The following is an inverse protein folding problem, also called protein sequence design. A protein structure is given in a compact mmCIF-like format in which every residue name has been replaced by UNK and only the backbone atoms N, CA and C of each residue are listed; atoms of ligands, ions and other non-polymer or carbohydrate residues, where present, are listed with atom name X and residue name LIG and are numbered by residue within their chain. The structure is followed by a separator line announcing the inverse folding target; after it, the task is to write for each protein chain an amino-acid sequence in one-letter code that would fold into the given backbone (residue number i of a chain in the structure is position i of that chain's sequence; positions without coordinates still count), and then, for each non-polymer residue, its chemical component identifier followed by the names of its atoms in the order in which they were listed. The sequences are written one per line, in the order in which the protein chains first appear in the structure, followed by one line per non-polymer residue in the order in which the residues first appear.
data_IF_237854096893
#
_entry.id   IF_237854096893
#
_cell.length_a   1.000
_cell.length_b   1.000
_cell.length_c   1.000
_cell.angle_alpha   90.00
_cell.angle_beta   90.00
_cell.angle_gamma   90.00
#
_symmetry.space_group_name_H-M   'P 1'
#
loop_
_entity.id
_entity.type
_entity.pdbx_description
1 polymer ?
#
# COMPACT_ATOMS: atom_id res chain seq x y z
N UNK A 1 3.18 14.03 4.93
CA UNK A 1 3.38 13.33 4.34
C UNK A 1 3.56 13.38 2.63
N UNK A 2 3.92 13.51 1.56
CA UNK A 2 3.86 14.05 0.26
C UNK A 2 2.99 12.69 -0.23
N UNK A 3 1.81 13.11 -1.31
CA UNK A 3 0.83 11.91 -1.34
C UNK A 3 1.71 11.31 -3.13
N UNK A 4 2.43 11.98 -3.38
CA UNK A 4 3.01 11.61 -4.78
C UNK A 4 4.37 10.54 -3.94
N UNK A 5 4.68 10.92 -2.64
CA UNK A 5 6.03 10.09 -2.20
C UNK A 5 5.53 8.61 -1.95
N UNK A 6 6.05 7.50 -2.47
CA UNK A 6 5.91 6.24 -1.97
C UNK A 6 6.67 5.37 -1.21
N UNK A 7 7.78 6.42 -0.56
CA UNK A 7 8.78 5.87 0.17
C UNK A 7 9.83 4.69 -0.77
N UNK A 8 10.17 3.16 0.11
CA UNK A 8 10.84 2.36 -0.37
C UNK A 8 9.78 1.39 -1.13
N UNK A 9 9.60 1.66 -2.35
CA UNK A 9 9.22 0.51 -3.14
C UNK A 9 10.07 -0.04 -4.52
N UNK A 10 9.78 -1.28 -4.97
CA UNK A 10 10.67 -1.73 -5.99
C UNK A 10 10.50 -0.65 -7.14
N UNK A 11 11.27 -1.08 -8.66
CA UNK A 11 11.27 -0.56 -9.36
C UNK A 11 10.13 -1.31 -10.33
N UNK A 12 9.91 -2.28 -9.79
CA UNK A 12 9.00 -3.56 -10.87
C UNK A 12 7.23 -3.01 -10.01
N UNK A 13 7.37 -2.53 -8.48
CA UNK A 13 5.95 -1.99 -7.98
C UNK A 13 5.65 -1.22 -8.43
N UNK A 14 6.41 -0.29 -8.37
CA UNK A 14 6.39 1.09 -9.22
C UNK A 14 5.65 1.28 -10.53
N UNK A 15 5.77 0.32 -11.28
CA UNK A 15 5.80 -0.11 -12.61
C UNK A 15 4.51 -0.36 -12.81
N UNK A 16 3.65 -1.63 -11.81
CA UNK A 16 2.67 -2.47 -11.59
C UNK A 16 1.67 -1.13 -11.23
N UNK A 17 2.02 -0.30 -10.31
CA UNK A 17 0.95 1.03 -9.69
C UNK A 17 0.93 1.56 -11.32
N UNK A 18 1.39 1.97 -12.20
CA UNK A 18 1.93 3.18 -13.23
C UNK A 18 1.20 2.77 -14.28
N UNK A 19 1.03 1.16 -14.09
CA UNK A 19 0.54 0.79 -15.48
C UNK A 19 -1.14 0.14 -15.69
N UNK A 20 -1.47 0.62 -14.66
CA UNK A 20 -3.18 0.77 -14.52
C UNK A 20 -3.66 1.41 -15.40
N UNK A 21 -4.27 0.60 -16.63
CA UNK A 21 -5.04 1.26 -17.93
C UNK A 21 -6.12 2.46 -17.29
N UNK A 22 -6.29 2.73 -16.39
CA UNK A 22 -7.23 3.88 -15.62
C UNK A 22 -6.00 5.01 -15.31
N UNK A 23 -4.91 4.92 -15.44
CA UNK A 23 -4.23 5.71 -15.27
C UNK A 23 -4.06 6.80 -16.10
N UNK A 24 -4.24 8.22 -16.59
CA UNK A 24 -3.61 8.67 -17.05
C UNK A 24 -2.08 9.16 -17.80
N UNK A 25 -1.71 9.27 -18.65
CA UNK A 25 -0.69 9.72 -19.16
C UNK A 25 0.06 10.74 -18.56
N UNK A 26 1.08 10.30 -17.92
CA UNK A 26 1.95 11.58 -16.96
C UNK A 26 1.44 11.21 -15.61
N UNK A 27 0.96 10.31 -15.04
CA UNK A 27 0.39 9.61 -13.88
C UNK A 27 2.14 9.70 -13.36
N UNK A 28 2.25 9.71 -11.82
CA UNK A 28 3.73 9.63 -11.66
C UNK A 28 3.79 9.53 -9.70
N UNK A 29 4.75 8.57 -9.47
CA UNK A 29 4.89 9.00 -7.96
C UNK A 29 6.90 9.14 -8.15
N UNK A 30 6.86 9.19 -6.64
CA UNK A 30 8.78 9.85 -6.33
C UNK A 30 8.68 8.40 -4.95
N UNK A 31 10.13 7.62 -5.64
CA UNK A 31 10.48 6.63 -4.70
C UNK A 31 11.95 6.70 -4.03
N UNK A 32 12.13 5.97 -3.16
CA UNK A 32 13.76 5.53 -2.82
C UNK A 32 14.36 5.35 -4.13
N UNK A 33 15.21 5.82 -4.32
CA UNK A 33 16.79 4.98 -5.47
C UNK A 33 16.90 3.42 -5.49
N UNK A 34 16.80 2.78 -5.55
CA UNK A 34 17.18 1.14 -5.44
C UNK A 34 18.80 1.06 -5.57
N UNK A 35 19.24 1.74 -6.44
CA UNK A 35 21.07 1.77 -7.02
C UNK A 35 21.85 2.59 -6.37
N UNK A 36 21.02 4.00 -5.60
CA UNK A 36 21.72 4.61 -4.78
C UNK A 36 21.37 5.45 -3.47
N UNK A 37 22.05 5.07 -2.76
CA UNK A 37 21.46 5.60 -1.16
C UNK A 37 21.62 6.86 -0.79
N UNK A 38 20.51 7.33 -0.35
CA UNK A 38 19.83 8.61 -0.29
C UNK A 38 19.46 9.51 -1.67
N UNK A 39 19.13 8.91 -2.68
CA UNK A 39 18.93 9.34 -3.89
C UNK A 39 17.64 9.13 -4.06
N UNK A 40 16.88 9.58 -5.11
CA UNK A 40 15.30 9.28 -5.51
C UNK A 40 15.10 8.93 -6.91
N UNK A 41 14.13 8.49 -7.13
CA UNK A 41 13.67 8.41 -8.23
C UNK A 41 12.28 8.69 -8.93
N UNK A 42 11.96 9.51 -9.81
CA UNK A 42 10.71 9.72 -10.37
C UNK A 42 10.20 8.79 -11.20
N UNK A 43 9.23 8.10 -11.19
CA UNK A 43 8.59 7.23 -12.09
C UNK A 43 7.28 7.63 -12.77
N UNK A 44 7.35 7.83 -14.10
CA UNK A 44 6.38 8.63 -14.59
C UNK A 44 6.13 7.62 -16.09
N UNK A 45 4.06 7.53 -15.85
CA UNK A 45 3.54 6.64 -16.90
C UNK A 45 3.24 7.31 -18.11
N UNK A 46 3.55 6.97 -19.45
CA UNK A 46 3.83 7.22 -20.63
C UNK A 46 3.15 6.35 -21.73
N UNK A 47 2.67 7.01 -22.91
CA UNK A 47 2.19 6.13 -23.95
C UNK A 47 3.33 6.53 -25.17
N UNK A 48 3.79 5.17 -26.06
CA UNK A 48 3.95 5.49 -27.26
C UNK A 48 3.82 4.44 -28.00
N UNK A 49 3.78 4.69 -29.38
CA UNK A 49 3.00 4.02 -30.64
C UNK A 49 3.82 2.62 -30.59
N UNK A 50 4.75 2.27 -30.69
CA UNK A 50 5.62 1.23 -30.96
C UNK A 50 5.93 0.26 -29.18
N UNK A 51 5.73 0.63 -27.98
CA UNK A 51 5.59 0.18 -26.95
C UNK A 51 4.70 -0.15 -26.27
N UNK A 52 3.40 1.11 -26.64
CA UNK A 52 2.27 0.82 -25.82
C UNK A 52 2.48 1.72 -24.45
N UNK A 53 1.51 1.45 -23.56
CA UNK A 53 1.31 1.85 -21.89
C UNK A 53 3.06 1.53 -21.95
N UNK A 54 3.31 2.13 -20.95
CA UNK A 54 5.02 2.25 -20.94
C UNK A 54 5.36 3.31 -19.54
N UNK A 55 6.52 2.86 -18.40
CA UNK A 55 6.90 3.74 -17.44
C UNK A 55 8.10 4.02 -17.45
N UNK A 56 8.15 5.75 -17.29
CA UNK A 56 10.03 5.99 -17.68
C UNK A 56 10.46 6.39 -16.21
N UNK A 57 11.75 5.62 -16.16
CA UNK A 57 12.52 6.18 -14.32
C UNK A 57 13.79 7.38 -14.56
N UNK A 58 13.37 8.35 -13.95
CA UNK A 58 14.31 9.77 -13.79
C UNK A 58 14.90 9.66 -12.32
N UNK A 59 16.69 9.62 -12.31
CA UNK A 59 16.85 9.11 -10.93
C UNK A 59 17.21 10.94 -10.88
N UNK A 60 16.61 10.99 -9.45
CA UNK A 60 16.85 12.34 -8.90
C UNK A 60 18.13 12.55 -8.52
N UNK A 61 18.92 13.31 -8.53
CA UNK A 61 20.73 13.14 -7.82
C UNK A 61 20.10 14.36 -6.52
N UNK A 62 20.68 14.38 -5.58
CA UNK A 62 20.59 15.16 -4.14
C UNK A 62 22.39 15.69 -4.33
N UNK A 63 22.49 17.46 -4.35
CA UNK A 63 23.71 17.74 -4.45
C UNK A 63 24.33 17.78 -2.87
N UNK A 64 25.73 17.79 -2.94
CA UNK A 64 26.18 18.22 -1.56
C UNK A 64 25.73 19.85 -0.71
N UNK A 65 25.33 20.63 -1.40
CA UNK A 65 24.93 21.90 -1.10
C UNK A 65 23.33 21.55 -0.56
N UNK A 66 22.61 20.29 -0.49
CA UNK A 66 21.43 20.07 -0.21
C UNK A 66 20.30 20.22 -1.43
N UNK A 67 20.38 20.86 -2.83
CA UNK A 67 19.97 20.89 -3.49
C UNK A 67 19.56 19.02 -4.29
N UNK A 68 18.10 19.11 -5.33
CA UNK A 68 17.82 18.14 -6.17
C UNK A 68 17.48 18.13 -7.66
N UNK A 69 17.82 17.06 -8.64
CA UNK A 69 17.83 17.82 -9.97
C UNK A 69 17.77 16.37 -10.24
N UNK A 70 17.19 16.38 -11.71
CA UNK A 70 16.91 15.30 -12.98
C UNK A 70 18.09 15.42 -13.54
N UNK A 71 18.24 16.82 -14.19
CA UNK A 71 18.88 17.46 -14.99
C UNK A 71 20.01 18.39 -14.32
N UNK A 72 21.78 18.55 -14.57
CA UNK A 72 21.47 19.79 -13.62
C UNK A 72 21.66 21.03 -14.15
N UNK A 73 21.16 21.25 -15.18
CA UNK A 73 20.53 22.80 -15.90
C UNK A 73 19.09 22.91 -15.05
N UNK A 74 18.49 22.22 -14.20
CA UNK A 74 17.60 22.72 -13.31
C UNK A 74 17.03 22.17 -12.21
N UNK A 75 17.88 22.96 -10.89
CA UNK A 75 18.18 22.25 -9.66
C UNK A 75 16.90 22.74 -8.60
N UNK A 76 16.49 21.97 -7.65
CA UNK A 76 15.31 22.55 -6.75
C UNK A 76 16.05 22.53 -5.40
N UNK A 77 15.22 23.35 -4.72
CA UNK A 77 15.86 23.23 -2.84
C UNK A 77 15.37 21.86 -2.19
N UNK A 78 13.99 21.50 -2.76
CA UNK A 78 13.42 19.87 -2.53
C UNK A 78 12.69 19.42 -3.69
N UNK A 79 12.15 18.39 -3.20
CA UNK A 79 11.47 17.17 -3.87
C UNK A 79 10.40 17.98 -3.88
N UNK A 80 9.39 18.46 -3.53
CA UNK A 80 8.20 19.69 -3.62
C UNK A 80 8.33 20.57 -4.95
N UNK A 81 9.48 21.56 -4.81
CA UNK A 81 9.79 22.16 -5.55
C UNK A 81 9.53 21.41 -7.15
N UNK A 82 10.57 20.58 -7.42
CA UNK A 82 10.91 19.74 -8.43
C UNK A 82 9.50 18.91 -8.97
N UNK A 83 8.79 18.36 -8.26
CA UNK A 83 7.02 18.03 -8.34
C UNK A 83 6.31 19.34 -8.86
N UNK A 84 6.68 20.29 -8.44
CA UNK A 84 5.88 21.40 -8.96
C UNK A 84 5.89 22.01 -10.57
N UNK A 85 7.64 22.18 -10.20
CA UNK A 85 7.96 22.39 -11.99
C UNK A 85 7.77 21.56 -12.60
N UNK A 86 7.89 20.29 -12.39
CA UNK A 86 7.85 19.19 -14.06
C UNK A 86 6.42 19.12 -13.73
N UNK A 87 5.27 19.43 -13.17
CA UNK A 87 3.75 19.18 -13.24
C UNK A 87 3.41 20.11 -13.99
N UNK A 88 4.26 21.51 -14.36
CA UNK A 88 4.13 23.01 -14.93
C UNK A 88 4.70 22.69 -16.44
N UNK A 89 5.86 22.05 -16.53
CA UNK A 89 6.65 21.79 -17.77
C UNK A 89 7.35 20.45 -17.72
N UNK A 90 6.98 19.70 -18.76
CA UNK A 90 7.70 18.50 -19.33
C UNK A 90 9.46 18.95 -19.25
N UNK A 91 10.01 19.83 -19.62
CA UNK A 91 11.30 20.28 -19.92
C UNK A 91 12.33 18.67 -19.96
N UNK A 92 12.04 18.38 -21.08
CA UNK A 92 12.73 16.73 -21.07
C UNK A 92 12.18 15.58 -20.85
N UNK A 93 11.59 15.67 -19.70
CA UNK A 93 10.44 14.25 -19.66
C UNK A 93 10.12 13.91 -20.33
N UNK A 94 9.59 12.58 -20.57
CA UNK A 94 8.81 12.06 -21.50
C UNK A 94 7.24 12.99 -21.87
N UNK A 95 6.90 13.28 -20.46
CA UNK A 95 5.67 14.10 -20.31
C UNK A 95 5.59 15.04 -19.06
N UNK A 96 4.55 16.12 -18.89
CA UNK A 96 4.51 16.66 -17.78
C UNK A 96 3.67 16.02 -16.76
N UNK A 97 3.97 16.56 -15.33
CA UNK A 97 3.57 15.61 -14.35
C UNK A 97 1.94 15.71 -14.41
N UNK A 98 1.15 14.63 -13.98
CA UNK A 98 -0.66 15.16 -14.45
C UNK A 98 -1.49 14.66 -12.91
N UNK A 99 -1.03 13.67 -12.79
CA UNK A 99 -1.79 12.68 -11.57
C UNK A 99 -0.76 11.90 -10.43
N UNK A 100 -1.04 12.40 -9.49
CA UNK A 100 -0.71 11.52 -8.42
C UNK A 100 -0.67 9.81 -8.49
N UNK A 101 0.40 9.01 -8.32
CA UNK A 101 -0.39 7.43 -8.80
C UNK A 101 -1.63 7.51 -7.58
N UNK A 102 -2.68 6.86 -7.78
CA UNK A 102 -3.72 6.28 -7.07
C UNK A 102 -2.93 5.13 -6.23
N UNK A 103 -2.36 5.52 -5.08
CA UNK A 103 -2.35 4.49 -3.79
C UNK A 103 -3.68 3.57 -3.16
N UNK A 104 -3.24 2.48 -3.36
CA UNK A 104 -4.24 1.33 -2.81
C UNK A 104 -3.71 1.72 -1.22
N UNK A 105 -4.13 3.11 -0.24
CA UNK A 105 -3.63 2.46 1.24
C UNK A 105 -3.71 1.64 1.64
N UNK A 106 -2.90 0.86 2.12
CA UNK A 106 -2.70 -0.23 3.10
C UNK A 106 -4.13 -0.15 3.69
N UNK A 107 -4.91 -0.64 3.75
CA UNK A 107 -6.42 -0.83 4.99
C UNK A 107 -5.85 -0.82 5.87
N UNK A 108 -6.03 -0.02 6.73
CA UNK A 108 -6.16 0.16 8.17
C UNK A 108 -4.13 -0.09 8.81
N UNK A 109 -4.07 0.69 9.16
CA UNK A 109 -3.80 1.15 10.38
C UNK A 109 -4.70 0.48 11.22
N UNK A 110 -4.51 -1.01 11.84
CA UNK A 110 -5.72 -1.49 12.45
C UNK A 110 -6.97 -0.46 13.08
N UNK A 111 -7.65 -0.62 12.37
CA UNK A 111 -9.18 -0.63 12.85
C UNK A 111 -9.57 0.77 14.35
N UNK A 112 -8.45 1.86 14.16
CA UNK A 112 -8.11 2.61 15.66
C UNK A 112 -7.30 2.50 16.30
N UNK A 113 -6.61 3.48 17.17
CA UNK A 113 -5.30 3.01 17.91
C UNK A 113 -5.15 2.31 18.59
N UNK A 114 -6.18 2.15 19.31
CA UNK A 114 -6.14 1.02 20.92
C UNK A 114 -7.12 0.00 20.14
N UNK A 115 -7.88 -0.89 18.94
CA UNK A 115 -9.20 -1.40 19.19
C UNK A 115 -8.22 -2.40 18.19
N UNK A 116 -8.24 -3.38 19.56
CA UNK A 116 -7.51 -4.40 18.79
C UNK A 116 -8.47 -5.52 18.95
N UNK A 117 -9.10 -6.13 20.33
CA UNK A 117 -10.10 -6.73 20.83
C UNK A 117 -11.22 -6.26 20.33
N UNK A 118 -12.22 -6.28 19.59
CA UNK A 118 -13.22 -5.93 19.23
C UNK A 118 -14.62 -6.87 19.73
N UNK A 119 -15.29 -6.13 20.25
CA UNK A 119 -16.96 -6.74 20.18
C UNK A 119 -17.46 -7.61 18.69
N UNK A 120 -17.97 -9.05 19.21
CA UNK A 120 -18.56 -9.88 18.13
C UNK A 120 -19.78 -9.18 17.03
N UNK A 121 -19.96 -8.35 18.24
CA UNK A 121 -21.31 -7.54 17.38
C UNK A 121 -21.04 -6.42 16.07
N UNK A 122 -19.91 -5.91 16.41
CA UNK A 122 -19.54 -4.94 15.03
C UNK A 122 -19.56 -5.94 14.49
N UNK A 123 -18.95 -7.02 14.14
CA UNK A 123 -18.98 -7.95 13.18
C UNK A 123 -20.25 -8.62 11.93
N UNK A 124 -20.38 -8.57 10.77
CA UNK A 124 -21.21 -9.31 10.26
C UNK A 124 -20.63 -10.23 9.57
N UNK A 125 -20.79 -11.46 9.27
CA UNK A 125 -20.71 -12.58 8.87
C UNK A 125 -21.80 -12.73 7.35
N UNK A 126 -21.05 -12.45 6.30
CA UNK A 126 -22.07 -12.70 4.96
C UNK A 126 -21.86 -13.46 4.34
N UNK A 127 -21.07 -14.26 3.55
CA UNK A 127 -20.18 -15.20 2.19
C UNK A 127 -19.18 -16.16 3.22
N UNK A 128 -19.59 -17.12 3.24
CA UNK A 128 -18.64 -18.38 3.11
C UNK A 128 -17.75 -18.41 2.06
N UNK A 129 -16.38 -18.20 2.19
CA UNK A 129 -15.37 -18.07 1.54
C UNK A 129 -14.97 -19.63 2.01
N UNK A 130 -14.49 -20.72 2.71
CA UNK A 130 -14.18 -21.65 2.80
C UNK A 130 -14.07 -22.37 3.88
N UNK A 131 -13.68 -23.58 4.28
CA UNK A 131 -14.00 -24.00 5.49
C UNK A 131 -12.17 -24.95 5.06
N UNK A 132 -11.76 -24.94 6.68
CA UNK A 132 -10.57 -25.73 7.06
C UNK A 132 -10.62 -26.77 8.32
N UNK A 133 -9.63 -27.63 8.41
CA UNK A 133 -9.30 -28.55 9.61
C UNK A 133 -10.12 -27.57 10.68
N UNK A 134 -9.31 -26.09 11.15
CA UNK A 134 -9.61 -25.54 12.70
C UNK A 134 -11.12 -24.67 12.34
N UNK A 135 -11.30 -24.66 11.54
CA UNK A 135 -12.54 -23.56 11.07
C UNK A 135 -13.04 -23.42 9.90
N UNK A 136 -13.83 -22.26 9.96
CA UNK A 136 -14.21 -21.50 8.46
C UNK A 136 -13.69 -19.96 8.64
N UNK A 137 -13.36 -19.87 6.69
CA UNK A 137 -13.38 -18.26 6.37
C UNK A 137 -14.71 -17.68 5.67
N UNK A 138 -15.13 -16.42 6.38
CA UNK A 138 -16.21 -15.46 6.13
C UNK A 138 -15.66 -14.21 5.43
N UNK A 139 -16.28 -13.57 4.17
CA UNK A 139 -16.53 -12.65 3.96
C UNK A 139 -17.32 -11.74 4.41
N UNK A 140 -16.77 -10.91 5.23
CA UNK A 140 -18.04 -9.83 5.98
C UNK A 140 -17.66 -8.75 6.20
N UNK A 141 -18.25 -7.83 7.37
CA UNK A 141 -18.24 -6.39 7.25
C UNK A 141 -17.86 -6.15 8.86
N UNK A 142 -17.22 -5.41 9.24
CA UNK A 142 -16.54 -4.78 10.23
C UNK A 142 -17.59 -3.20 10.58
N UNK A 143 -18.07 -2.91 11.43
CA UNK A 143 -19.15 -1.70 12.50
C UNK A 143 -19.72 -0.98 10.63
N UNK A 144 -20.45 -1.88 10.03
CA UNK A 144 -21.35 -1.34 8.53
C UNK A 144 -20.57 -1.22 7.03
N UNK A 145 -19.40 -0.89 7.23
CA UNK A 145 -18.41 -0.23 6.36
C UNK A 145 -17.29 -0.76 5.95
N UNK A 146 -16.31 -1.59 6.94
CA UNK A 146 -15.31 -1.97 6.27
C UNK A 146 -15.76 -3.84 5.71
N UNK A 147 -15.38 -4.22 4.80
CA UNK A 147 -15.11 -5.43 4.25
C UNK A 147 -13.86 -6.29 4.71
N UNK A 148 -14.19 -6.69 5.18
CA UNK A 148 -13.05 -8.04 6.12
C UNK A 148 -13.44 -9.24 5.85
N UNK A 149 -11.78 -10.29 5.84
CA UNK A 149 -11.89 -11.64 6.01
C UNK A 149 -12.04 -12.42 7.39
N UNK A 150 -12.98 -12.95 8.13
CA UNK A 150 -13.30 -13.33 9.04
C UNK A 150 -13.28 -14.61 9.07
N UNK A 151 -11.88 -15.18 9.75
CA UNK A 151 -11.62 -16.89 10.50
C UNK A 151 -12.41 -17.05 11.80
N UNK A 152 -13.41 -18.17 11.66
CA UNK A 152 -13.62 -18.66 13.07
C UNK A 152 -13.30 -19.76 12.86
N UNK A 153 -12.88 -19.68 14.40
CA UNK A 153 -12.02 -21.22 15.51
C UNK A 153 -13.32 -22.17 15.74
N UNK A 154 -12.78 -23.25 15.45
CA UNK A 154 -13.94 -24.22 16.42
C UNK A 154 -13.74 -23.93 17.68
N UNK A 155 -14.54 -23.86 19.03
CA UNK A 155 -14.69 -24.15 20.32
C UNK A 155 -13.54 -25.31 20.41
N UNK A 156 -12.46 -24.62 21.55
CA UNK A 156 -11.59 -26.53 22.02
C UNK A 156 -10.21 -26.25 20.92
N UNK A 157 -10.40 -25.33 20.20
CA UNK A 157 -9.25 -25.69 18.95
C UNK A 157 -7.87 -25.03 19.72
N UNK A 158 -7.97 -24.07 20.90
CA UNK A 158 -6.93 -23.14 21.32
C UNK A 158 -7.50 -22.54 22.34
N UNK A 159 -6.59 -22.40 23.27
CA UNK A 159 -6.75 -21.56 24.53
C UNK A 159 -7.11 -19.79 23.85
N UNK A 160 -8.12 -18.89 24.16
CA UNK A 160 -7.89 -17.58 24.48
C UNK A 160 -6.68 -17.45 24.86
N UNK A 161 -5.58 -17.38 25.52
CA UNK A 161 -4.65 -16.98 26.27
C UNK A 161 -3.56 -17.11 24.87
N UNK A 162 -3.43 -18.20 24.80
CA UNK A 162 -2.07 -19.33 23.97
C UNK A 162 -2.64 -18.23 22.40
N UNK A 163 -3.80 -17.74 22.07
CA UNK A 163 -4.25 -17.20 21.04
C UNK A 163 -3.74 -15.69 20.91
N UNK A 164 -4.43 -15.20 22.13
CA UNK A 164 -4.09 -13.62 22.63
C UNK A 164 -2.00 -13.53 22.53
N UNK A 165 -1.57 -14.51 22.86
CA UNK A 165 -0.35 -14.37 22.87
C UNK A 165 0.56 -14.25 21.51
N UNK A 166 0.00 -15.47 20.60
CA UNK A 166 0.54 -15.45 19.21
C UNK A 166 -0.17 -14.37 18.11
N UNK A 167 -0.93 -13.79 18.59
CA UNK A 167 -1.56 -12.87 17.84
C UNK A 167 -1.25 -11.19 18.13
N UNK A 168 -0.11 -11.44 19.20
CA UNK A 168 0.37 -10.15 19.70
C UNK A 168 1.76 -10.09 18.52
N UNK A 169 2.46 -11.30 18.66
CA UNK A 169 3.36 -11.41 17.65
C UNK A 169 2.52 -10.83 16.32
N UNK A 170 1.72 -11.58 15.67
CA UNK A 170 1.20 -11.59 14.22
C UNK A 170 1.12 -9.97 13.95
N UNK A 171 0.54 -9.56 14.82
CA UNK A 171 0.06 -8.03 15.01
C UNK A 171 1.60 -6.72 14.68
N UNK A 172 2.43 -7.35 14.97
CA UNK A 172 3.81 -6.66 14.46
C UNK A 172 4.25 -6.71 13.50
N UNK A 173 3.84 -8.08 12.59
CA UNK A 173 4.69 -8.07 11.18
C UNK A 173 3.58 -7.36 10.33
N UNK A 174 3.94 -6.64 9.89
CA UNK A 174 3.97 -5.98 8.66
C UNK A 174 4.83 -5.87 7.21
N UNK A 175 4.05 -6.72 6.15
CA UNK A 175 4.25 -6.36 4.95
C UNK A 175 3.77 -6.59 3.75
N UNK A 176 3.88 -5.99 3.11
CA UNK A 176 3.39 -6.05 1.60
C UNK A 176 2.78 -7.66 1.15
N UNK A 177 3.30 -8.49 1.37
CA UNK A 177 3.35 -9.76 0.67
C UNK A 177 2.43 -10.38 1.80
N UNK A 178 1.99 -9.93 3.06
CA UNK A 178 1.50 -10.88 4.41
C UNK A 178 0.46 -10.45 4.03
N UNK A 179 -0.67 -11.12 4.75
CA UNK A 179 -1.97 -10.73 4.74
C UNK A 179 -2.41 -10.30 6.04
N UNK A 180 -2.78 -8.90 6.26
CA UNK A 180 -2.56 -8.20 7.40
C UNK A 180 -3.82 -8.41 7.98
N UNK A 181 -3.44 -8.53 9.70
CA UNK A 181 -3.91 -8.89 10.75
C UNK A 181 -4.36 -7.89 11.20
N UNK A 182 -6.30 -7.23 11.01
CA UNK A 182 -6.94 -6.13 11.71
C UNK A 182 -7.23 -6.15 12.89
N UNK A 183 -7.87 -6.90 13.63
CA UNK A 183 -8.77 -7.36 14.78
C UNK A 183 -8.55 -8.66 15.43
N UNK A 184 -9.15 -9.39 16.40
CA UNK A 184 -9.39 -10.10 16.80
C UNK A 184 -10.65 -10.33 17.95
N UNK A 185 -11.78 -11.04 17.72
CA UNK A 185 -12.76 -11.75 19.32
C UNK A 185 -11.73 -12.72 19.80
N UNK A 186 -11.42 -12.18 21.15
CA UNK A 186 -10.52 -13.46 22.09
C UNK A 186 -11.96 -14.53 22.90
N UNK A 187 -13.05 -13.68 22.77
CA UNK A 187 -14.30 -15.18 23.78
C UNK A 187 -14.60 -15.70 22.20
N UNK A 188 -14.65 -17.56 22.65
CA UNK A 188 -14.59 -18.24 21.99
C UNK A 188 -16.44 -17.66 21.60
N UNK A 189 -16.66 -18.45 20.31
CA UNK A 189 -15.56 -18.99 19.10
C UNK A 189 -14.57 -17.37 18.89
N UNK A 190 -13.17 -18.42 18.72
CA UNK A 190 -12.44 -17.20 18.55
C UNK A 190 -12.91 -16.68 16.88
N UNK A 191 -12.54 -15.32 17.12
CA UNK A 191 -12.39 -14.73 15.38
C UNK A 191 -11.24 -13.76 14.93
N UNK A 192 -10.50 -14.06 13.73
CA UNK A 192 -9.54 -13.66 13.33
C UNK A 192 -9.98 -12.68 12.13
N UNK A 193 -9.60 -11.66 12.01
CA UNK A 193 -9.92 -10.37 11.08
C UNK A 193 -9.06 -10.05 10.31
N UNK A 194 -9.27 -10.48 8.94
CA UNK A 194 -8.16 -9.74 8.50
C UNK A 194 -8.32 -8.75 7.27
N UNK A 195 -7.45 -8.44 6.28
CA UNK A 195 -7.92 -8.13 4.99
C UNK A 195 -8.74 -8.68 3.84
N UNK A 196 -9.76 -8.18 3.32
CA UNK A 196 -10.33 -9.19 2.00
C UNK A 196 -9.41 -9.21 1.20
N UNK A 197 -9.26 -10.06 0.53
CA UNK A 197 -8.48 -10.59 -0.42
C UNK A 197 -9.32 -10.77 -1.96
N UNK A 198 -10.15 -9.82 -2.83
CA UNK A 198 -11.01 -10.48 -3.83
C UNK A 198 -9.63 -11.04 -4.57
N UNK A 199 -10.58 -12.26 -5.66
CA UNK A 199 -9.81 -12.68 -6.73
C UNK A 199 -9.47 -11.91 -7.54
#
# INVERSE_FOLDING_TARGET
AEEWYFGKITRRESERLLLNAENPRGTFLVRESETTKGAYCLSVSDFDNAKGLNVKHYKIRKLDSGGFYITSRTQFNSLQQLVAYYSKHADGLCHRLTTVCPTSKPQTQGLAKDAWEIPRESLRLEVKLGQGCFGEVWMGTWNGTTRVAIKTLKPGTMSPEAFLQEAQVMKKLRHEKLVQLYAVVSEEPIYIVTEYMSK
#
